data_IF_368898769945
#
_entry.id   IF_368898769945
#
_cell.length_a   1.000
_cell.length_b   1.000
_cell.length_c   1.000
_cell.angle_alpha   90.00
_cell.angle_beta   90.00
_cell.angle_gamma   90.00
#
_symmetry.space_group_name_H-M   'P 1'
#
loop_
_entity.id
_entity.type
_entity.pdbx_description
1 polymer ?
#
# COMPACT_ATOMS: atom_id res chain seq x y z
N UNK A 1 -6.67 13.39 -17.47
CA UNK A 1 -5.43 13.30 -17.06
C UNK A 1 -4.25 13.47 -18.53
N UNK A 2 -4.22 12.46 -18.79
CA UNK A 2 -3.31 12.48 -20.52
C UNK A 2 -3.97 13.58 -21.26
N UNK A 3 -5.05 13.27 -22.10
CA UNK A 3 -6.00 14.69 -22.34
C UNK A 3 -6.22 16.40 -21.55
N UNK A 4 -5.92 16.44 -20.67
CA UNK A 4 -5.67 17.57 -19.79
C UNK A 4 -4.17 17.97 -19.68
N UNK A 5 -2.98 16.53 -19.33
CA UNK A 5 -1.40 17.17 -20.15
C UNK A 5 -1.37 17.75 -21.15
N UNK A 6 -2.00 17.25 -21.81
CA UNK A 6 -1.63 17.30 -23.69
C UNK A 6 -0.62 16.00 -24.04
N UNK A 7 -1.00 15.04 -23.15
CA UNK A 7 0.03 13.78 -23.33
C UNK A 7 -0.67 12.85 -23.95
N UNK A 8 0.37 12.33 -25.58
CA UNK A 8 0.15 11.29 -25.93
C UNK A 8 -0.01 9.90 -25.50
N UNK A 9 -0.58 8.36 -25.73
CA UNK A 9 -0.14 7.56 -25.34
C UNK A 9 1.42 6.84 -25.43
N UNK A 10 2.22 7.55 -26.13
CA UNK A 10 3.15 7.46 -26.41
C UNK A 10 4.38 7.97 -25.73
N UNK A 11 3.51 8.99 -24.75
CA UNK A 11 4.70 9.33 -23.68
C UNK A 11 4.72 9.10 -22.47
N UNK A 12 4.37 7.76 -22.33
CA UNK A 12 4.17 6.67 -20.87
C UNK A 12 5.13 5.47 -21.22
N UNK A 13 6.05 5.94 -20.20
CA UNK A 13 7.47 5.50 -20.00
C UNK A 13 7.34 4.27 -18.88
N UNK A 14 6.16 4.45 -18.22
CA UNK A 14 5.89 3.34 -16.67
C UNK A 14 4.59 3.46 -16.53
N UNK A 15 3.93 2.26 -16.29
CA UNK A 15 2.85 2.42 -15.62
C UNK A 15 2.59 1.63 -14.00
N UNK A 16 2.15 2.59 -13.04
CA UNK A 16 1.83 1.75 -12.03
C UNK A 16 0.66 1.92 -11.62
N UNK A 17 0.68 1.14 -10.84
CA UNK A 17 -0.86 0.50 -10.18
C UNK A 17 -0.52 -0.28 -8.80
N UNK A 18 -2.01 0.69 -7.84
CA UNK A 18 -1.74 -0.28 -6.68
C UNK A 18 -2.51 -2.16 -7.04
N UNK A 19 -1.65 -2.88 -6.31
CA UNK A 19 -1.70 -3.96 -6.88
C UNK A 19 -2.45 -4.89 -5.38
N UNK A 20 -2.62 -4.12 -4.07
CA UNK A 20 -3.26 -4.74 -3.03
C UNK A 20 -2.08 -4.42 -1.71
N UNK A 21 -2.97 -4.80 -0.19
CA UNK A 21 -3.82 -5.17 -0.45
C UNK A 21 -5.53 -4.46 0.01
N UNK A 22 -6.48 -5.43 -0.10
CA UNK A 22 -7.47 -4.32 -0.53
C UNK A 22 -9.12 -5.12 -1.11
N UNK A 23 -9.55 -4.08 -1.62
CA UNK A 23 -10.60 -4.80 -2.12
C UNK A 23 -10.54 -6.36 -3.33
N UNK A 24 -10.78 -7.35 -3.30
CA UNK A 24 -10.65 -8.08 -4.25
C UNK A 24 -11.07 -7.66 -5.76
N UNK A 25 -12.23 -7.48 -6.07
CA UNK A 25 -12.93 -7.29 -7.13
C UNK A 25 -12.01 -5.97 -7.68
N UNK A 26 -11.75 -4.81 -6.82
CA UNK A 26 -11.01 -3.91 -7.47
C UNK A 26 -9.65 -4.26 -7.73
N UNK A 27 -9.22 -4.71 -7.02
CA UNK A 27 -7.59 -5.20 -6.87
C UNK A 27 -7.44 -5.87 -9.06
N UNK A 28 -8.63 -6.83 -8.73
CA UNK A 28 -8.61 -7.61 -9.92
C UNK A 28 -8.69 -6.63 -11.53
N UNK A 29 -9.85 -5.74 -11.38
CA UNK A 29 -10.10 -5.39 -12.52
C UNK A 29 -8.70 -4.04 -12.53
N UNK A 30 -8.19 -3.73 -11.65
CA UNK A 30 -7.22 -2.72 -11.65
C UNK A 30 -5.86 -3.46 -12.31
N UNK A 31 -5.55 -4.18 -12.25
CA UNK A 31 -4.48 -5.10 -12.37
C UNK A 31 -4.47 -5.34 -13.98
N UNK A 32 -5.59 -6.16 -14.07
CA UNK A 32 -6.15 -6.60 -15.54
C UNK A 32 -6.01 -5.45 -16.36
N UNK A 33 -6.30 -4.30 -16.05
CA UNK A 33 -5.95 -2.62 -16.96
C UNK A 33 -4.87 -2.58 -17.28
N UNK A 34 -4.20 -2.41 -16.18
CA UNK A 34 -2.74 -1.86 -16.64
C UNK A 34 -2.32 -2.85 -16.71
N UNK A 35 -2.51 -4.07 -16.45
CA UNK A 35 -1.24 -4.64 -17.27
C UNK A 35 -1.71 -5.15 -18.54
N UNK A 36 -2.84 -5.34 -19.51
CA UNK A 36 -3.29 -4.63 -20.90
C UNK A 36 -2.25 -3.68 -21.12
N UNK A 37 -2.75 -2.28 -20.59
CA UNK A 37 -2.29 -1.56 -21.34
C UNK A 37 -0.22 -1.30 -21.19
N UNK A 38 -0.28 -2.12 -20.26
CA UNK A 38 1.51 -2.25 -20.20
C UNK A 38 2.02 -3.20 -20.99
N UNK A 39 1.56 -3.77 -21.09
CA UNK A 39 1.51 -5.07 -22.41
C UNK A 39 1.59 -4.38 -23.89
N UNK A 40 0.23 -3.75 -24.05
CA UNK A 40 0.06 -3.34 -25.59
C UNK A 40 0.71 -2.11 -25.71
N UNK A 41 1.55 -1.72 -25.03
CA UNK A 41 2.54 -0.54 -24.57
C UNK A 41 3.78 -0.84 -25.05
N UNK A 42 4.51 -1.88 -24.21
CA UNK A 42 5.22 -2.63 -24.66
C UNK A 42 6.04 -2.28 -23.49
N UNK A 43 5.94 -1.65 -21.87
CA UNK A 43 6.62 -0.76 -21.47
C UNK A 43 6.35 -1.59 -19.86
N UNK A 44 7.24 -0.95 -18.82
CA UNK A 44 7.36 -2.04 -17.28
C UNK A 44 6.45 -1.37 -16.94
N UNK A 45 5.96 -2.09 -15.99
CA UNK A 45 4.62 -2.16 -14.63
C UNK A 45 5.76 -1.78 -13.35
N UNK A 46 4.96 -0.87 -12.49
CA UNK A 46 5.54 -0.78 -11.08
C UNK A 46 3.78 -1.24 -10.59
N UNK A 47 4.00 -2.28 -9.58
CA UNK A 47 3.06 -2.26 -8.56
C UNK A 47 3.37 -1.87 -7.08
N UNK A 48 2.62 -1.30 -6.54
CA UNK A 48 3.02 -0.15 -5.49
C UNK A 48 1.58 -0.77 -4.31
N UNK A 49 2.08 -1.64 -3.41
CA UNK A 49 1.12 -2.15 -1.89
C UNK A 49 0.51 -0.42 -1.75
N UNK A 50 -1.21 -1.08 -1.38
CA UNK A 50 -1.93 0.13 -0.60
C UNK A 50 -1.56 0.70 0.72
N UNK A 51 -0.83 -0.42 1.23
CA UNK A 51 -0.53 -0.24 2.38
C UNK A 51 0.83 0.84 2.74
N UNK A 52 2.21 0.43 1.90
CA UNK A 52 3.35 1.46 1.41
C UNK A 52 2.84 2.95 1.14
N UNK A 53 1.91 2.92 0.17
CA UNK A 53 1.22 4.20 -0.16
C UNK A 53 0.48 4.76 0.47
N UNK A 54 0.19 3.97 1.79
CA UNK A 54 -0.69 5.00 2.98
C UNK A 54 -0.22 4.86 3.93
N UNK A 55 0.98 4.65 3.92
CA UNK A 55 2.31 4.84 4.94
C UNK A 55 3.06 5.97 4.51
N UNK A 56 3.18 6.20 2.79
CA UNK A 56 4.08 7.00 2.40
C UNK A 56 3.43 8.49 2.79
N UNK A 57 1.93 8.53 2.59
CA UNK A 57 1.19 8.88 2.57
C UNK A 57 0.57 9.63 4.10
N UNK A 58 1.03 9.20 5.12
CA UNK A 58 1.12 9.45 6.49
C UNK A 58 2.38 10.36 6.55
N UNK A 59 3.67 9.81 5.91
CA UNK A 59 4.81 10.22 6.08
C UNK A 59 4.77 11.69 5.37
N UNK A 60 4.12 11.60 4.47
CA UNK A 60 4.03 13.39 3.79
C UNK A 60 3.36 14.52 4.71
N UNK A 61 2.46 13.99 5.52
CA UNK A 61 1.39 14.48 5.80
C UNK A 61 1.41 14.79 7.65
N UNK A 62 2.68 13.55 8.10
CA UNK A 62 2.35 13.98 9.46
C UNK A 62 4.18 14.67 9.74
N UNK A 63 4.90 14.28 8.89
CA UNK A 63 6.72 14.20 8.51
C UNK A 63 6.96 13.21 9.80
N UNK A 64 6.43 12.28 10.43
CA UNK A 64 6.80 11.08 10.63
C UNK A 64 7.44 10.05 10.05
N UNK A 65 9.19 9.69 10.37
CA UNK A 65 9.40 8.35 9.89
C UNK A 65 8.91 7.07 10.07
N UNK A 66 8.30 6.87 11.08
CA UNK A 66 8.33 5.40 11.98
C UNK A 66 6.73 5.38 11.79
N UNK A 67 6.07 4.42 10.69
CA UNK A 67 4.21 4.43 10.57
C UNK A 67 3.76 2.90 10.45
N UNK A 68 3.58 3.04 11.29
CA UNK A 68 2.28 1.35 11.13
C UNK A 68 1.15 1.51 10.37
N UNK A 69 1.12 0.40 9.84
CA UNK A 69 -0.27 0.78 8.81
C UNK A 69 -1.11 -0.40 9.13
N UNK A 70 -2.58 -0.04 9.68
CA UNK A 70 -3.75 -0.74 10.23
C UNK A 70 -4.95 -0.67 9.20
N UNK A 71 -5.41 -1.51 8.62
CA UNK A 71 -6.20 -1.43 7.43
C UNK A 71 -7.29 -2.44 8.12
N UNK A 72 -8.71 -2.47 7.68
CA UNK A 72 -10.05 -3.47 7.64
C UNK A 72 -9.76 -4.57 6.60
N UNK A 73 -9.48 -5.66 6.75
CA UNK A 73 -9.88 -6.67 6.02
C UNK A 73 -10.98 -7.65 5.78
N UNK A 74 -11.51 -7.35 6.64
CA UNK A 74 -13.11 -7.83 6.76
C UNK A 74 -13.75 -8.94 7.71
N UNK A 75 -14.65 -9.14 8.38
CA UNK A 75 -14.60 -10.52 9.17
C UNK A 75 -13.84 -10.53 10.48
N UNK A 76 -13.55 -9.27 11.08
CA UNK A 76 -12.91 -8.98 12.01
C UNK A 76 -11.12 -9.44 11.92
N UNK A 77 -10.58 -9.26 10.71
CA UNK A 77 -9.65 -9.13 10.13
C UNK A 77 -8.92 -7.97 9.39
N UNK A 78 -6.97 -7.96 9.70
CA UNK A 78 -6.79 -6.32 9.66
C UNK A 78 -5.39 -6.99 8.73
N UNK A 79 -5.12 -5.91 7.51
CA UNK A 79 -3.62 -6.19 7.11
C UNK A 79 -3.16 -4.82 7.66
N UNK A 80 -2.05 -5.87 7.74
CA UNK A 80 -0.64 -4.43 8.64
C UNK A 80 0.53 -4.55 7.95
N UNK A 81 1.07 -3.37 8.18
CA UNK A 81 2.43 -3.02 7.63
C UNK A 81 3.18 -2.07 8.16
N UNK A 82 4.25 -2.39 8.53
CA UNK A 82 5.42 -1.10 9.33
C UNK A 82 6.33 -0.54 8.47
N UNK A 83 7.05 0.58 8.58
CA UNK A 83 7.21 1.23 7.75
C UNK A 83 8.10 2.30 8.41
N UNK A 84 9.62 2.46 8.04
CA UNK A 84 10.07 3.50 8.41
C UNK A 84 10.78 4.61 7.03
N UNK A 85 11.01 5.60 7.52
CA UNK A 85 11.06 6.38 6.36
C UNK A 85 12.41 7.57 6.36
N UNK A 86 13.28 7.35 5.59
CA UNK A 86 14.42 8.17 5.75
C UNK A 86 14.99 8.50 4.20
N UNK A 87 15.00 10.04 4.38
CA UNK A 87 15.20 10.88 3.08
C UNK A 87 14.53 10.02 2.20
N UNK A 88 14.49 9.81 0.90
CA UNK A 88 14.36 8.70 -0.55
C UNK A 88 14.46 8.11 -0.36
N UNK A 89 13.99 6.92 0.67
CA UNK A 89 14.21 5.47 1.46
C UNK A 89 13.13 5.09 2.11
N UNK A 90 12.45 4.41 1.76
CA UNK A 90 11.63 2.97 2.56
C UNK A 90 12.21 1.64 3.31
N UNK A 91 11.89 1.96 4.34
CA UNK A 91 12.35 0.01 5.05
C UNK A 91 11.24 -0.46 5.48
N UNK A 92 11.43 -1.86 5.17
CA UNK A 92 10.22 -2.13 5.84
C UNK A 92 10.63 -3.08 7.28
N UNK A 93 9.96 -2.71 8.00
CA UNK A 93 10.19 -2.89 9.40
C UNK A 93 9.58 -4.42 9.86
N UNK A 94 8.29 -4.34 8.95
CA UNK A 94 7.17 -5.43 9.25
C UNK A 94 6.74 -5.75 7.69
N UNK A 95 6.50 -6.91 7.11
CA UNK A 95 6.04 -7.23 6.35
C UNK A 95 4.28 -7.24 6.05
N UNK A 96 3.92 -7.12 5.57
CA UNK A 96 2.68 -7.07 5.12
C UNK A 96 2.25 -8.24 5.69
N UNK A 97 0.99 -8.66 6.26
CA UNK A 97 0.87 -9.46 6.60
C UNK A 97 -0.95 -9.46 7.11
N UNK A 98 -2.14 -10.83 6.62
CA UNK A 98 -3.14 -10.61 7.41
C UNK A 98 -3.19 -11.19 8.64
N UNK A 99 -3.47 -10.85 9.65
CA UNK A 99 -3.95 -11.09 11.01
C UNK A 99 -5.58 -11.10 11.65
N UNK A 100 -5.70 -11.67 12.62
CA UNK A 100 -6.86 -12.22 13.43
C UNK A 100 -6.80 -10.45 14.15
N UNK A 101 -7.80 -9.63 14.84
CA UNK A 101 -8.12 -8.82 15.28
C UNK A 101 -7.31 -9.18 16.64
N UNK A 102 -7.49 -10.12 17.49
CA UNK A 102 -7.03 -10.60 18.42
C UNK A 102 -5.82 -10.38 18.91
N UNK A 103 -5.10 -10.67 17.45
CA UNK A 103 -3.47 -10.73 17.55
C UNK A 103 -2.91 -9.09 17.31
N UNK A 104 -3.67 -7.92 17.23
CA UNK A 104 -2.91 -6.99 16.98
C UNK A 104 -2.29 -6.57 17.98
N UNK A 105 -2.14 -6.71 19.44
CA UNK A 105 -1.43 -6.38 20.56
C UNK A 105 -0.31 -6.92 20.12
N UNK A 106 0.17 -7.98 19.54
CA UNK A 106 1.34 -8.85 19.67
C UNK A 106 1.87 -8.39 18.66
N UNK A 107 1.60 -7.51 18.12
CA UNK A 107 1.89 -6.87 16.15
C UNK A 107 2.69 -5.45 16.78
N UNK A 108 2.06 -4.78 17.55
CA UNK A 108 2.23 -3.08 18.04
C UNK A 108 3.23 -3.02 19.23
N UNK A 109 3.91 -2.01 19.36
CA UNK A 109 5.14 -1.49 20.64
C UNK A 109 3.83 -0.52 21.11
N UNK A 110 3.07 -0.63 22.36
CA UNK A 110 2.02 0.42 22.54
C UNK A 110 2.75 1.38 23.66
N UNK A 111 3.68 1.11 23.46
CA UNK A 111 5.04 2.44 24.28
C UNK A 111 5.74 3.12 23.66
N UNK A 112 5.85 2.72 22.16
CA UNK A 112 6.66 3.58 21.27
C UNK A 112 6.03 4.94 20.94
N UNK A 113 6.62 6.33 21.42
CA UNK A 113 6.81 7.39 21.07
C UNK A 113 6.96 7.95 20.14
N UNK A 114 7.70 6.78 19.02
CA UNK A 114 8.18 7.49 18.13
C UNK A 114 7.25 6.84 16.82
N UNK A 115 6.61 5.52 16.91
CA UNK A 115 5.83 5.23 15.85
C UNK A 115 4.25 5.97 15.92
N UNK A 116 3.99 6.12 14.63
CA UNK A 116 2.78 6.56 14.46
C UNK A 116 1.47 5.48 14.12
N UNK A 117 0.35 4.88 14.18
CA UNK A 117 -0.80 4.38 13.46
C UNK A 117 -1.51 5.07 12.63
N UNK A 118 -1.75 4.36 11.04
CA UNK A 118 -2.69 4.90 10.49
C UNK A 118 -3.39 4.17 9.67
N UNK A 119 -4.49 4.45 9.47
CA UNK A 119 -5.62 3.60 8.51
C UNK A 119 -6.86 3.57 9.22
N UNK A 120 -7.82 2.61 8.59
CA UNK A 120 -9.21 2.57 9.14
C UNK A 120 -9.56 1.76 10.11
N UNK A 121 -8.22 0.49 10.25
CA UNK A 121 -8.64 -0.23 11.06
C UNK A 121 -7.48 0.17 12.86
N UNK A 122 -7.27 1.76 12.98
CA UNK A 122 -6.64 2.07 14.01
C UNK A 122 -7.62 2.34 14.88
N UNK A 123 -9.04 2.39 15.01
CA UNK A 123 -9.94 2.29 16.13
C UNK A 123 -10.26 1.37 17.06
N UNK A 124 -9.44 0.25 16.50
CA UNK A 124 -9.19 -1.22 17.52
C UNK A 124 -8.25 -1.02 18.41
N UNK A 125 -7.08 0.08 18.69
CA UNK A 125 -6.54 0.58 19.06
C UNK A 125 -6.76 1.52 20.30
N UNK A 126 -6.97 0.57 21.57
CA UNK A 126 -7.33 1.17 22.91
C UNK A 126 -7.09 1.81 23.76
N UNK A 127 -5.42 1.06 23.71
CA UNK A 127 -4.11 1.64 24.96
C UNK A 127 -3.38 2.88 24.19
N UNK A 128 -3.07 2.88 22.98
CA UNK A 128 -2.28 3.81 22.36
C UNK A 128 -2.49 5.09 22.64
N UNK A 129 -1.51 6.38 22.49
CA UNK A 129 -2.10 7.54 22.91
C UNK A 129 -2.43 7.63 21.72
N UNK A 130 -3.49 8.66 21.79
CA UNK A 130 -4.27 9.61 21.02
C UNK A 130 -3.48 10.71 19.82
N UNK A 131 -2.37 10.88 20.52
CA UNK A 131 -1.72 11.78 19.65
C UNK A 131 -1.11 10.84 18.22
N UNK A 132 -0.85 9.63 18.64
CA UNK A 132 -0.17 8.72 17.57
C UNK A 132 -0.97 8.05 16.46
N UNK A 133 -2.38 8.46 16.64
CA UNK A 133 -3.53 8.04 15.47
C UNK A 133 -4.09 8.37 14.86
N UNK A 134 -4.08 8.52 13.46
CA UNK A 134 -4.88 8.56 12.51
C UNK A 134 -5.64 7.72 11.53
N UNK A 135 -6.67 7.93 11.87
CA UNK A 135 -8.02 6.93 11.22
C UNK A 135 -8.56 7.20 9.96
N UNK A 136 -8.57 8.30 9.48
CA UNK A 136 -9.43 9.27 8.20
C UNK A 136 -7.85 9.10 7.34
N UNK A 137 -7.35 8.17 7.12
CA UNK A 137 -6.40 8.12 5.91
C UNK A 137 -6.25 7.39 4.98
N UNK A 138 -6.57 7.48 3.82
CA UNK A 138 -6.86 6.36 2.83
C UNK A 138 -5.94 6.65 1.48
N UNK A 139 -5.30 5.60 0.79
CA UNK A 139 -4.03 5.51 -0.18
C UNK A 139 -5.14 6.12 -1.18
N UNK A 140 -4.28 7.33 -1.55
CA UNK A 140 -4.42 7.81 -3.04
C UNK A 140 -3.56 7.91 -3.82
N UNK A 141 -3.93 7.20 -5.36
CA UNK A 141 -3.22 7.69 -6.22
C UNK A 141 -2.11 8.50 -6.64
N UNK A 142 -2.51 9.71 -6.27
CA UNK A 142 -1.31 11.15 -6.39
C UNK A 142 -0.69 11.26 -5.60
N UNK A 143 -0.46 10.51 -4.46
CA UNK A 143 0.74 9.58 -3.82
C UNK A 143 1.71 8.87 -3.77
N UNK A 144 1.12 8.48 -4.89
CA UNK A 144 2.13 7.33 -5.47
C UNK A 144 3.46 7.52 -6.21
N UNK A 145 3.23 9.25 -6.49
CA UNK A 145 4.57 9.36 -7.39
C UNK A 145 6.11 9.72 -6.38
N UNK A 146 5.71 10.08 -5.02
CA UNK A 146 7.11 9.84 -3.96
C UNK A 146 7.44 8.44 -4.50
N UNK A 147 6.61 6.99 -4.07
CA UNK A 147 6.81 5.84 -3.91
C UNK A 147 7.49 4.76 -5.63
N UNK A 148 6.92 5.84 -6.50
CA UNK A 148 7.07 5.84 -7.93
C UNK A 148 8.66 6.00 -7.81
N UNK A 149 9.07 7.87 -7.94
CA UNK A 149 10.38 8.10 -7.52
C UNK A 149 11.24 6.92 -6.86
N UNK A 150 10.98 6.50 -6.13
CA UNK A 150 12.21 5.52 -5.26
C UNK A 150 12.37 4.35 -5.44
N UNK A 151 10.83 3.78 -6.49
CA UNK A 151 11.58 2.82 -7.42
C UNK A 151 12.27 3.22 -9.05
N UNK A 152 12.07 3.98 -9.08
CA UNK A 152 12.96 4.67 -10.70
C UNK A 152 14.10 4.34 -9.89
N UNK A 153 14.79 4.85 -8.76
CA UNK A 153 16.63 5.17 -8.26
C UNK A 153 17.02 3.77 -8.24
N UNK A 154 15.78 2.74 -7.49
CA UNK A 154 16.34 1.31 -7.09
C UNK A 154 16.06 0.45 -8.65
N UNK A 155 15.63 1.04 -9.45
CA UNK A 155 15.07 -0.18 -11.15
C UNK A 155 15.06 -1.01 -10.80
N UNK A 156 13.94 -1.11 -9.56
CA UNK A 156 13.09 -2.05 -9.62
C UNK A 156 11.61 -2.02 -10.16
N UNK A 157 11.36 -2.38 -11.45
CA UNK A 157 10.55 -2.72 -12.31
C UNK A 157 10.24 -4.37 -12.75
N UNK A 158 8.94 -4.62 -12.84
CA UNK A 158 8.09 -5.41 -13.54
C UNK A 158 8.08 -5.92 -14.93
N UNK A 159 8.09 -6.74 -15.63
CA UNK A 159 7.37 -7.05 -16.94
C UNK A 159 6.12 -7.12 -16.49
N UNK A 160 4.84 -6.47 -17.69
CA UNK A 160 3.76 -6.80 -17.44
C UNK A 160 3.11 -8.29 -17.01
N UNK A 161 3.66 -9.04 -17.74
CA UNK A 161 3.17 -10.62 -17.01
C UNK A 161 3.19 -11.07 -15.92
N UNK A 162 4.36 -10.28 -15.41
CA UNK A 162 4.93 -10.64 -13.40
C UNK A 162 3.73 -9.71 -12.77
N UNK A 163 3.17 -8.94 -13.47
CA UNK A 163 1.84 -8.31 -12.13
C UNK A 163 0.83 -9.14 -11.79
N UNK A 164 1.16 -9.38 -10.22
CA UNK A 164 0.19 -10.24 -9.46
C UNK A 164 -0.69 -9.40 -8.28
N UNK A 165 -1.78 -9.21 -8.09
CA UNK A 165 -2.04 -8.98 -6.94
C UNK A 165 -1.80 -9.38 -5.86
N UNK A 166 -1.64 -8.72 -4.75
CA UNK A 166 -0.80 -9.43 -3.22
C UNK A 166 -2.37 -9.95 -2.74
N UNK A 167 -2.42 -11.18 -2.78
CA UNK A 167 -3.20 -11.76 -2.14
C UNK A 167 -2.46 -12.03 -0.46
N UNK A 168 -2.57 -11.59 0.71
CA UNK A 168 -1.93 -11.74 2.09
C UNK A 168 -2.75 -12.13 2.61
N UNK A 169 -4.48 -13.37 2.28
CA UNK A 169 -4.92 -14.53 2.77
C UNK A 169 -4.30 -15.69 2.33
N UNK A 170 -3.53 -15.90 1.40
CA UNK A 170 -3.54 -17.05 0.74
C UNK A 170 -4.54 -17.33 -0.17
N UNK A 171 -4.08 -18.61 -0.84
CA UNK A 171 -5.07 -18.90 -2.01
C UNK A 171 -5.95 -19.50 -1.42
N UNK A 172 -6.08 -20.01 0.09
CA UNK A 172 -7.14 -21.05 1.11
C UNK A 172 -7.97 -20.17 1.41
N UNK A 173 -8.71 -19.63 0.88
CA UNK A 173 -9.71 -18.89 1.72
C UNK A 173 -10.69 -18.59 0.83
N UNK A 174 -11.15 -19.37 -0.01
CA UNK A 174 -12.23 -19.28 -1.41
C UNK A 174 -12.43 -20.81 -1.10
N UNK A 175 -13.02 -21.59 -0.09
CA UNK A 175 -13.61 -22.56 -0.18
C UNK A 175 -15.10 -22.27 0.06
N UNK A 176 -16.07 -21.95 -0.91
CA UNK A 176 -17.41 -21.73 -0.59
C UNK A 176 -17.93 -22.88 0.19
N UNK A 177 -18.57 -22.61 1.46
CA UNK A 177 -19.52 -23.47 2.06
C UNK A 177 -20.30 -23.59 1.23
#
# INVERSE_FOLDING_TARGET
MLTESNGKKGDIDLIAVSNGPGSFTGLRIGCSVAQGLAFASNIPILPISSLANLAFQANCEFKKSNIFVITNAHMKELYIGHYEFYKDQIKILKKESLINLEELSDHIDENSKETIYVGDGVGFLSKISKTNIYENLYSQANNMFGLIKIALMDKNFYLAEELSPNYLSGEDHWQKS
#
